data_IF_904095617361
#
_entry.id   IF_904095617361
#
_cell.length_a   1.000
_cell.length_b   1.000
_cell.length_c   1.000
_cell.angle_alpha   90.00
_cell.angle_beta   90.00
_cell.angle_gamma   90.00
#
_symmetry.space_group_name_H-M   'P 1'
#
loop_
_entity.id
_entity.type
_entity.pdbx_description
1 polymer ?
#
# COMPACT_ATOMS: atom_id res chain seq x y z
N UNK A 1 21.09 0.85 20.32
CA UNK A 1 21.37 -0.17 20.02
C UNK A 1 21.34 0.94 17.96
N UNK A 2 22.49 0.40 17.38
CA UNK A 2 22.52 0.91 15.81
C UNK A 2 21.58 -0.16 15.17
N UNK A 3 21.06 0.32 13.85
CA UNK A 3 20.12 -0.49 13.31
C UNK A 3 21.05 -0.97 12.20
N UNK A 4 21.13 -2.08 12.14
CA UNK A 4 21.44 -2.98 10.94
C UNK A 4 21.87 -2.31 9.53
N UNK A 5 20.39 -1.96 9.33
CA UNK A 5 20.16 -1.36 7.94
C UNK A 5 20.46 -0.05 7.67
N UNK A 6 20.47 0.99 8.17
CA UNK A 6 20.78 2.16 8.48
C UNK A 6 21.39 3.22 9.24
N UNK A 7 22.06 2.53 10.21
CA UNK A 7 22.70 2.99 11.12
C UNK A 7 22.08 3.93 11.91
N UNK A 8 21.14 4.12 11.97
CA UNK A 8 20.35 5.15 13.35
C UNK A 8 20.31 4.23 14.79
N UNK A 9 20.59 5.42 15.82
CA UNK A 9 20.08 4.84 17.04
C UNK A 9 19.18 4.48 16.92
N UNK A 10 18.63 3.26 17.44
CA UNK A 10 17.20 2.66 17.91
C UNK A 10 17.18 2.33 19.17
N UNK A 11 16.00 1.85 19.97
CA UNK A 11 15.74 1.29 20.66
C UNK A 11 15.17 -0.45 19.92
N UNK A 12 15.45 -1.28 21.48
CA UNK A 12 15.21 -3.22 20.57
C UNK A 12 13.92 -3.40 20.16
N UNK A 13 13.78 -3.73 18.80
CA UNK A 13 12.60 -4.21 18.27
C UNK A 13 12.70 -4.92 16.93
N UNK A 14 11.81 -5.43 16.32
CA UNK A 14 11.77 -6.07 15.26
C UNK A 14 12.35 -5.37 13.97
N UNK A 15 12.23 -3.71 14.23
CA UNK A 15 12.08 -3.03 12.77
C UNK A 15 12.83 -1.50 13.45
N UNK A 16 13.58 -1.02 13.21
CA UNK A 16 13.80 0.44 13.39
C UNK A 16 12.61 1.65 12.90
N UNK A 17 12.26 2.13 13.70
CA UNK A 17 11.35 3.39 13.47
C UNK A 17 11.80 4.13 12.24
N UNK A 18 12.87 4.79 11.51
CA UNK A 18 13.21 5.24 10.59
C UNK A 18 13.22 4.42 9.04
N UNK A 19 13.03 3.03 9.39
CA UNK A 19 13.06 1.80 8.65
C UNK A 19 11.80 2.10 8.42
N UNK A 20 10.80 1.64 9.22
CA UNK A 20 10.05 1.18 9.40
C UNK A 20 9.02 2.88 8.51
N UNK A 21 9.13 3.76 9.00
CA UNK A 21 8.79 5.10 7.79
C UNK A 21 8.79 5.04 6.65
N UNK A 22 10.53 4.71 5.97
CA UNK A 22 11.07 4.35 4.99
C UNK A 22 10.01 3.34 3.96
N UNK A 23 9.63 2.06 4.80
CA UNK A 23 8.79 0.78 4.27
C UNK A 23 7.29 1.68 3.82
N UNK A 24 6.60 2.79 4.62
CA UNK A 24 5.70 3.15 4.26
C UNK A 24 5.35 4.12 3.20
N UNK A 25 6.58 4.40 3.19
CA UNK A 25 6.48 5.90 1.70
C UNK A 25 7.12 4.86 0.09
N UNK A 26 7.26 3.82 0.23
CA UNK A 26 7.47 2.78 -0.47
C UNK A 26 6.64 1.94 -1.13
N UNK A 27 5.60 1.52 0.00
CA UNK A 27 4.54 0.72 -0.40
C UNK A 27 3.15 0.67 -1.81
N UNK A 28 3.74 0.61 -2.23
CA UNK A 28 2.72 0.36 -3.21
C UNK A 28 1.11 0.78 -2.75
N UNK A 29 0.62 1.74 -3.14
CA UNK A 29 -1.03 1.84 -2.67
C UNK A 29 -1.57 0.89 -3.34
N UNK A 30 -2.13 -0.02 -2.92
CA UNK A 30 -2.57 -1.28 -3.47
C UNK A 30 -4.39 -0.43 -3.72
N UNK A 31 -4.88 0.24 -3.90
CA UNK A 31 -5.58 0.66 -4.31
C UNK A 31 -6.82 -0.60 -5.30
N UNK A 32 -7.25 -1.53 -4.40
CA UNK A 32 -8.58 -2.24 -5.36
C UNK A 32 -9.78 -1.00 -5.20
N UNK A 33 -9.43 -0.01 -5.90
CA UNK A 33 -10.38 0.35 -6.89
C UNK A 33 -11.68 -0.66 -6.88
N UNK A 34 -12.35 -1.48 -6.14
CA UNK A 34 -14.13 -2.06 -6.74
C UNK A 34 -14.99 -0.76 -7.83
N UNK A 35 -14.11 -0.56 -8.57
CA UNK A 35 -14.87 0.15 -9.64
C UNK A 35 -16.16 -0.38 -9.98
N UNK A 36 -17.23 0.37 -8.70
CA UNK A 36 -18.46 -0.26 -9.46
C UNK A 36 -18.69 -0.08 -11.35
N UNK A 37 -18.90 -1.24 -11.18
CA UNK A 37 -19.01 -1.36 -12.81
C UNK A 37 -20.47 -0.30 -12.93
N UNK A 38 -20.56 0.67 -13.80
CA UNK A 38 -21.78 1.66 -14.50
C UNK A 38 -22.43 0.18 -14.97
N UNK A 39 -24.12 0.50 -14.32
CA UNK A 39 -24.83 -0.20 -14.73
C UNK A 39 -25.11 -0.26 -16.40
N UNK A 40 -24.15 -0.93 -17.20
CA UNK A 40 -24.56 -1.17 -18.70
C UNK A 40 -26.41 -1.36 -19.09
N UNK A 41 -26.33 -0.42 -19.67
CA UNK A 41 -28.23 -0.63 -19.92
C UNK A 41 -28.59 -1.70 -20.40
N UNK A 42 -29.53 -2.03 -20.46
CA UNK A 42 -29.87 -3.35 -21.60
C UNK A 42 -30.52 -3.14 -22.79
N UNK A 43 -29.10 -4.20 -23.53
CA UNK A 43 -29.49 -3.96 -25.03
C UNK A 43 -30.76 -3.66 -25.67
N UNK A 44 -31.37 -2.75 -26.46
CA UNK A 44 -32.81 -3.05 -26.76
C UNK A 44 -33.26 -4.38 -27.82
N UNK A 45 -33.98 -5.22 -27.70
CA UNK A 45 -33.44 -6.50 -28.77
C UNK A 45 -33.95 -5.84 -30.39
N UNK A 46 -33.36 -6.70 -31.31
CA UNK A 46 -33.05 -6.14 -32.06
C UNK A 46 -34.59 -7.11 -32.89
N UNK A 47 -35.21 -7.15 -33.06
CA UNK A 47 -36.28 -8.00 -34.23
C UNK A 47 -37.47 -8.19 -33.25
#
# INVERSE_FOLDING_TARGET
>A
MLCDTCAAETHPGPVCARCAALAQLTQPVLRLETRRRPPVPPAAPRG
#
